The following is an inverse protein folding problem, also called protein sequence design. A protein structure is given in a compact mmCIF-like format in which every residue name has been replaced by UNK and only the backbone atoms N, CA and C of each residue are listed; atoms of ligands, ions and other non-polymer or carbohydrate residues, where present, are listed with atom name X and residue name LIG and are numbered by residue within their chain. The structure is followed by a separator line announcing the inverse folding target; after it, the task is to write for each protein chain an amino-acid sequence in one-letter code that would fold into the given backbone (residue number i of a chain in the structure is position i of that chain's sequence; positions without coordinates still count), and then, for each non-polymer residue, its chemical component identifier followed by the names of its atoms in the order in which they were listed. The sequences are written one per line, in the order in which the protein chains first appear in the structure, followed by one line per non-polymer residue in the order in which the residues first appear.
data_IF_931738390967
#
_entry.id   IF_931738390967
#
_cell.length_a   1.000
_cell.length_b   1.000
_cell.length_c   1.000
_cell.angle_alpha   90.00
_cell.angle_beta   90.00
_cell.angle_gamma   90.00
#
_symmetry.space_group_name_H-M   'P 1'
#
loop_
_entity.id
_entity.type
_entity.pdbx_description
1 polymer ?
#
# COMPACT_ATOMS: atom_id res chain seq x y z
N UNK A 1 3.00 -10.10 1.87
CA UNK A 1 3.21 -9.39 1.20
C UNK A 1 2.58 -7.84 1.94
N UNK A 2 3.38 -6.80 1.99
CA UNK A 2 3.22 -5.63 2.18
C UNK A 2 2.36 -4.42 1.19
N UNK A 3 1.42 -3.62 1.84
CA UNK A 3 1.11 -2.38 0.50
C UNK A 3 1.02 -1.13 1.08
N UNK A 4 2.26 -0.27 0.92
CA UNK A 4 2.20 1.20 1.37
C UNK A 4 1.84 1.96 0.35
N UNK A 5 1.26 3.05 0.80
CA UNK A 5 0.85 4.71 0.00
C UNK A 5 1.78 5.41 0.49
N UNK A 6 2.31 6.39 0.09
CA UNK A 6 2.57 7.54 0.51
C UNK A 6 3.77 7.13 1.46
N UNK A 7 3.84 7.88 2.59
CA UNK A 7 4.39 7.85 3.93
C UNK A 7 4.22 6.31 4.47
N UNK A 8 3.25 5.60 4.55
CA UNK A 8 3.34 4.31 4.75
C UNK A 8 3.99 3.42 4.09
N UNK A 9 4.55 3.77 2.80
CA UNK A 9 5.57 2.86 2.60
C UNK A 9 7.13 2.95 3.20
N UNK A 10 7.00 4.61 3.38
CA UNK A 10 8.20 4.53 4.51
C UNK A 10 8.10 3.99 5.94
N UNK A 11 6.93 3.94 6.71
CA UNK A 11 7.24 2.99 7.85
C UNK A 11 7.27 1.73 7.56
N UNK A 12 6.56 0.62 6.59
CA UNK A 12 6.78 -0.27 6.28
C UNK A 12 8.56 -0.72 6.05
N UNK A 13 8.80 0.46 5.29
CA UNK A 13 11.08 0.19 5.02
C UNK A 13 11.32 -0.27 6.68
N UNK A 14 10.78 1.29 7.49
CA UNK A 14 11.30 0.99 8.74
C UNK A 14 10.80 -0.29 9.62
N UNK A 15 10.22 -0.62 9.77
CA UNK A 15 9.29 -1.69 10.41
C UNK A 15 10.20 -3.27 9.87
N UNK A 16 10.47 -3.09 8.59
CA UNK A 16 11.58 -4.22 7.80
C UNK A 16 12.95 -4.14 8.11
N UNK A 17 13.53 -3.23 8.23
CA UNK A 17 14.71 -3.05 8.56
C UNK A 17 14.80 -2.87 9.89
N UNK A 18 14.15 -2.40 10.83
CA UNK A 18 13.84 -2.67 12.63
C UNK A 18 13.65 -4.44 12.65
N UNK A 19 13.09 -4.84 11.67
CA UNK A 19 12.65 -6.37 11.82
C UNK A 19 13.88 -7.26 11.96
N UNK A 20 14.72 -6.94 10.61
CA UNK A 20 15.86 -7.65 10.68
C UNK A 20 16.98 -6.86 11.32
N UNK A 21 17.17 -5.74 11.88
CA UNK A 21 18.17 -5.82 12.84
C UNK A 21 17.77 -6.27 14.66
N UNK A 22 16.81 -6.50 14.83
CA UNK A 22 15.88 -6.89 16.01
C UNK A 22 15.79 -8.72 15.51
N UNK A 23 16.42 -9.28 15.08
CA UNK A 23 16.17 -10.60 14.20
C UNK A 23 15.81 -11.48 15.92
N UNK A 24 16.18 -11.35 16.51
CA UNK A 24 15.66 -12.24 18.19
C UNK A 24 14.05 -12.27 18.63
N UNK A 25 13.68 -10.75 18.03
CA UNK A 25 12.05 -10.51 18.59
C UNK A 25 11.15 -10.79 17.20
N UNK A 26 11.34 -10.88 15.87
CA UNK A 26 10.76 -10.10 14.81
C UNK A 26 11.45 -10.86 13.82
N UNK A 27 12.08 -12.23 13.43
CA UNK A 27 12.68 -12.57 12.70
C UNK A 27 11.38 -13.07 11.44
N UNK A 28 10.57 -13.21 12.11
CA UNK A 28 9.02 -13.94 11.62
C UNK A 28 8.63 -13.01 10.61
N UNK A 29 8.87 -11.82 11.12
CA UNK A 29 8.43 -10.66 10.32
C UNK A 29 9.12 -10.61 8.62
N UNK A 30 10.28 -10.76 8.95
CA UNK A 30 11.43 -10.36 7.73
C UNK A 30 11.51 -11.52 7.25
N UNK A 31 11.19 -12.66 7.63
CA UNK A 31 11.30 -13.85 7.06
C UNK A 31 9.69 -14.21 6.31
N UNK A 32 8.85 -13.50 6.47
CA UNK A 32 7.03 -13.95 6.08
C UNK A 32 7.37 -13.26 5.24
N UNK A 33 7.99 -11.95 4.68
CA UNK A 33 8.02 -10.55 4.09
C UNK A 33 8.75 -10.85 2.68
N UNK A 34 7.56 -11.38 1.56
CA UNK A 34 8.53 -11.24 0.40
C UNK A 34 7.81 -10.77 -1.06
N UNK A 35 7.38 -9.93 -0.17
CA UNK A 35 6.68 -8.21 -1.34
C UNK A 35 6.27 -7.51 -0.90
N UNK A 36 6.91 -6.22 -1.60
CA UNK A 36 5.95 -4.92 -0.92
C UNK A 36 5.52 -4.41 -2.21
N UNK A 37 4.30 -3.77 -2.04
CA UNK A 37 3.76 -3.00 -3.40
C UNK A 37 3.90 -1.62 -2.84
N UNK A 38 4.23 -0.65 -3.44
CA UNK A 38 4.09 0.87 -3.27
C UNK A 38 3.42 1.57 -3.98
N UNK A 39 2.63 2.57 -3.76
CA UNK A 39 2.10 3.73 -3.99
C UNK A 39 2.16 5.08 -3.76
N UNK A 40 3.05 5.84 -4.98
CA UNK A 40 3.31 7.13 -4.74
C UNK A 40 3.97 7.55 -3.22
N UNK A 41 4.95 5.96 -3.01
CA UNK A 41 5.92 6.04 -1.69
C UNK A 41 7.25 6.76 -2.01
N UNK A 42 7.56 7.64 -1.14
CA UNK A 42 8.96 9.00 -2.18
C UNK A 42 10.33 7.68 -1.46
N UNK A 43 11.02 6.98 -2.48
CA UNK A 43 11.83 5.97 -2.31
C UNK A 43 13.11 6.66 -1.96
N UNK A 44 13.17 7.86 -3.08
CA UNK A 44 14.32 8.26 -3.23
C UNK A 44 14.46 10.10 -2.12
N UNK A 45 15.35 9.57 -1.06
CA UNK A 45 15.78 11.14 -0.83
C UNK A 45 16.13 11.84 -2.29
N UNK A 46 14.63 12.40 -2.71
CA UNK A 46 15.30 13.92 -3.33
C UNK A 46 15.94 14.27 -2.16
N UNK A 47 16.94 14.95 -2.41
CA UNK A 47 17.72 16.05 -1.97
C UNK A 47 17.38 16.78 -0.66
N UNK A 48 18.01 16.11 0.62
CA UNK A 48 17.02 16.92 2.01
C UNK A 48 16.32 18.24 1.80
N UNK A 49 16.56 18.98 0.90
CA UNK A 49 16.21 20.14 0.45
C UNK A 49 14.34 20.34 -0.08
N UNK A 50 14.42 18.97 -0.68
CA UNK A 50 13.11 18.50 -1.19
C UNK A 50 12.48 18.27 -0.50
N UNK A 51 12.53 17.37 0.53
CA UNK A 51 11.73 16.70 1.57
C UNK A 51 10.54 17.40 2.14
N UNK A 52 10.70 18.82 2.40
CA UNK A 52 10.03 19.86 3.18
C UNK A 52 8.98 20.03 2.26
N UNK A 53 8.72 20.54 0.78
CA UNK A 53 7.86 20.79 0.27
C UNK A 53 7.10 19.36 -0.82
N UNK A 54 7.79 18.25 -0.27
CA UNK A 54 7.05 17.03 -0.66
C UNK A 54 6.11 16.90 0.46
N UNK A 55 6.51 16.96 1.45
CA UNK A 55 5.78 17.17 2.99
C UNK A 55 4.78 17.25 2.87
N UNK A 56 4.75 18.64 2.45
CA UNK A 56 3.87 19.70 2.81
C UNK A 56 2.65 19.61 1.46
N UNK A 57 3.56 18.99 0.67
CA UNK A 57 2.25 18.63 -0.71
C UNK A 57 1.53 17.19 0.33
N UNK A 58 1.83 16.35 0.67
CA UNK A 58 1.72 14.87 1.15
C UNK A 58 0.30 15.39 2.46
N UNK A 59 0.95 16.49 2.65
CA UNK A 59 0.10 17.06 4.37
C UNK A 59 -1.01 16.99 3.65
N UNK A 60 -1.44 18.30 2.70
CA UNK A 60 -2.50 19.05 1.84
C UNK A 60 -3.20 17.72 1.02
N UNK A 61 -2.50 16.75 0.45
CA UNK A 61 -3.54 15.75 -0.01
C UNK A 61 -4.21 15.05 1.54
N UNK A 62 -3.76 14.79 2.39
CA UNK A 62 -3.92 13.76 3.29
C UNK A 62 -4.75 14.85 4.06
N UNK A 63 -5.15 15.67 4.35
CA UNK A 63 -5.90 16.80 5.43
C UNK A 63 -5.15 16.91 6.50
N UNK A 64 -4.02 17.12 6.66
CA UNK A 64 -3.50 16.56 8.26
C UNK A 64 -2.81 17.80 8.16
N UNK A 65 -3.41 18.84 9.93
CA UNK A 65 -3.61 19.81 10.23
C UNK A 65 -2.05 19.98 10.70
N UNK A 66 -0.88 20.81 9.49
CA UNK A 66 0.68 21.35 10.05
C UNK A 66 0.68 21.59 11.47
N UNK A 67 1.77 21.16 12.02
CA UNK A 67 2.82 21.58 12.56
C UNK A 67 3.62 20.32 13.56
N UNK A 68 2.84 19.61 13.88
CA UNK A 68 3.64 18.71 14.54
C UNK A 68 4.62 17.12 13.41
N UNK A 69 3.45 16.86 12.72
CA UNK A 69 3.86 15.78 12.14
C UNK A 69 4.69 16.12 11.27
N UNK A 70 4.79 17.28 10.59
CA UNK A 70 5.70 17.73 9.53
C UNK A 70 7.06 18.13 10.47
N UNK A 71 6.93 18.78 11.23
CA UNK A 71 7.80 18.75 12.07
C UNK A 71 9.03 17.85 12.47
N UNK A 72 8.34 16.71 12.55
CA UNK A 72 8.84 15.61 13.33
C UNK A 72 9.72 14.76 11.95
N UNK A 73 9.11 15.00 10.57
CA UNK A 73 9.32 14.30 9.55
C UNK A 73 10.65 15.28 8.93
N UNK A 74 10.12 16.38 8.81
CA UNK A 74 11.72 17.15 8.16
C UNK A 74 13.41 16.90 9.18
N UNK A 75 12.68 16.38 10.31
CA UNK A 75 13.89 16.38 11.63
C UNK A 75 14.25 14.54 11.27
N UNK A 76 13.67 14.37 10.66
CA UNK A 76 13.89 12.51 9.91
C UNK A 76 14.57 12.87 8.52
N UNK A 77 14.69 13.59 7.93
CA UNK A 77 15.49 13.71 6.68
C UNK A 77 16.71 12.95 6.29
N UNK A 78 17.66 13.47 7.57
CA UNK A 78 18.92 12.66 7.63
C UNK A 78 18.64 10.81 8.05
N UNK A 79 17.66 10.40 8.77
CA UNK A 79 17.31 8.58 9.51
C UNK A 79 16.27 8.64 7.57
N UNK A 80 16.02 9.45 7.42
CA UNK A 80 15.30 8.74 5.86
C UNK A 80 16.31 8.34 4.54
N UNK A 81 17.44 8.80 4.66
CA UNK A 81 18.62 8.85 3.95
C UNK A 81 19.12 7.77 4.29
N UNK A 82 19.37 7.02 5.73
CA UNK A 82 19.89 6.37 6.13
C UNK A 82 19.46 5.17 6.11
N UNK A 83 17.97 5.40 5.88
CA UNK A 83 16.58 4.19 6.17
C UNK A 83 16.79 3.60 4.66
N UNK A 84 17.10 4.45 3.72
CA UNK A 84 16.80 4.14 2.63
C UNK A 84 17.99 2.88 1.99
N UNK A 85 19.15 3.94 2.60
CA UNK A 85 20.66 3.00 2.30
C UNK A 85 20.15 1.45 2.52
N UNK A 86 20.27 1.48 4.04
CA UNK A 86 19.74 0.25 4.75
C UNK A 86 18.53 -0.75 4.16
N UNK A 87 17.42 -0.02 4.20
CA UNK A 87 16.49 -0.80 3.00
C UNK A 87 16.92 -1.59 1.95
N UNK A 88 17.84 -0.67 1.06
CA UNK A 88 17.89 -1.09 -0.14
C UNK A 88 18.59 -2.59 -0.25
N UNK A 89 19.33 -2.57 0.64
CA UNK A 89 20.60 -4.28 0.58
C UNK A 89 19.17 -5.29 1.04
N UNK A 90 18.71 -4.56 1.80
CA UNK A 90 16.90 -5.72 1.89
C UNK A 90 16.25 -5.55 0.90
N UNK A 91 15.93 -5.06 -0.04
CA UNK A 91 15.14 -4.87 -0.90
C UNK A 91 15.84 -6.06 -2.40
N UNK A 92 16.51 -6.13 -2.41
CA UNK A 92 17.50 -7.02 -2.83
C UNK A 92 16.61 -8.69 -2.96
N UNK A 93 16.03 -9.16 -1.64
CA UNK A 93 15.79 -10.36 -1.46
C UNK A 93 13.83 -10.14 -1.52
N UNK A 94 13.53 -9.44 -1.98
CA UNK A 94 11.82 -8.91 -2.08
C UNK A 94 11.38 -8.67 -3.44
N UNK A 95 10.10 -9.11 -3.81
CA UNK A 95 9.74 -8.70 -5.01
C UNK A 95 8.79 -7.51 -4.67
N UNK A 96 9.76 -6.23 -5.80
CA UNK A 96 8.63 -5.14 -5.56
C UNK A 96 8.10 -4.47 -6.64
N UNK A 97 6.75 -3.86 -6.99
CA UNK A 97 6.32 -2.94 -7.89
C UNK A 97 5.96 -2.11 -7.07
N UNK A 98 6.39 -1.15 -7.66
CA UNK A 98 6.34 0.48 -7.13
C UNK A 98 5.09 1.33 -8.75
N UNK A 99 4.11 2.10 -7.71
CA UNK A 99 3.04 2.83 -8.57
C UNK A 99 3.31 4.31 -8.49
N UNK A 100 3.31 4.95 -9.32
CA UNK A 100 3.55 6.40 -9.28
C UNK A 100 1.90 6.93 -10.06
N UNK A 101 1.80 8.38 -9.77
CA UNK A 101 0.92 9.07 -10.26
C UNK A 101 1.65 9.94 -12.00
N UNK A 102 0.31 10.06 -12.74
CA UNK A 102 0.57 10.33 -13.82
C UNK A 102 -0.24 12.25 -13.82
N UNK A 103 -1.09 12.21 -13.02
CA UNK A 103 -1.79 13.41 -13.17
C UNK A 103 -1.51 14.19 -11.82
N UNK A 104 -1.08 15.72 -11.72
CA UNK A 104 -1.25 16.51 -10.85
C UNK A 104 -2.31 16.55 -9.91
N UNK A 105 -1.96 16.78 -8.36
CA UNK A 105 -2.67 16.96 -7.47
C UNK A 105 -3.25 18.56 -7.35
N UNK A 106 -3.77 19.17 -7.54
CA UNK A 106 -3.66 20.88 -7.62
C UNK A 106 -2.84 21.28 -8.43
N UNK A 107 -2.54 21.04 -9.54
CA UNK A 107 -1.02 21.18 -10.21
C UNK A 107 0.26 21.00 -9.37
N UNK A 108 0.35 20.14 -8.81
CA UNK A 108 1.63 19.64 -8.52
C UNK A 108 1.91 17.91 -8.38
N UNK A 109 2.72 17.48 -8.69
CA UNK A 109 3.10 15.97 -8.45
C UNK A 109 3.68 16.26 -6.89
N UNK A 110 2.62 15.47 -6.06
CA UNK A 110 2.77 15.04 -4.65
C UNK A 110 4.11 14.30 -4.43
N UNK A 111 4.82 13.39 -5.29
CA UNK A 111 5.21 12.97 -5.21
C UNK A 111 6.14 12.45 -6.29
N UNK A 112 6.92 13.17 -6.88
CA UNK A 112 7.08 13.29 -8.17
C UNK A 112 7.93 11.62 -8.74
N UNK A 113 7.67 11.26 -10.02
CA UNK A 113 8.30 9.85 -10.50
C UNK A 113 9.69 9.60 -10.14
N UNK A 114 10.48 10.59 -10.09
CA UNK A 114 12.24 9.93 -9.40
C UNK A 114 12.07 9.86 -8.21
N UNK A 115 11.38 10.51 -7.83
CA UNK A 115 11.22 9.56 -5.98
C UNK A 115 10.06 8.57 -5.78
N UNK A 116 9.58 8.35 -6.49
CA UNK A 116 8.43 7.18 -6.59
C UNK A 116 8.38 6.04 -7.23
N UNK A 117 10.21 6.10 -8.00
CA UNK A 117 10.83 5.30 -8.67
C UNK A 117 11.88 5.11 -7.42
N UNK A 118 12.03 4.06 -7.06
CA UNK A 118 12.98 3.56 -6.11
C UNK A 118 14.06 2.74 -6.55
N UNK A 119 15.46 2.60 -6.20
CA UNK A 119 16.78 2.42 -6.98
C UNK A 119 17.13 0.91 -6.83
N UNK A 120 15.80 0.12 -6.72
CA UNK A 120 15.54 -1.14 -6.27
C UNK A 120 15.89 -2.39 -7.70
N UNK A 121 17.12 -3.33 -7.75
CA UNK A 121 17.04 -3.96 -8.60
C UNK A 121 15.85 -4.65 -9.49
N UNK A 122 14.99 -4.78 -8.40
CA UNK A 122 13.88 -6.13 -8.77
C UNK A 122 12.77 -5.47 -8.89
N UNK A 123 12.56 -3.98 -8.99
CA UNK A 123 11.20 -3.09 -8.90
C UNK A 123 10.76 -2.81 -10.31
N UNK A 124 9.13 -3.31 -10.80
CA UNK A 124 8.82 -2.77 -11.85
C UNK A 124 7.93 -1.64 -11.48
N UNK A 125 8.13 -0.60 -11.97
CA UNK A 125 7.66 0.68 -11.76
C UNK A 125 6.57 0.92 -12.83
N UNK A 126 5.83 1.51 -12.19
CA UNK A 126 4.25 1.37 -12.97
C UNK A 126 3.50 2.71 -12.72
N UNK A 127 3.19 3.81 -13.80
CA UNK A 127 2.61 4.40 -13.56
C UNK A 127 1.15 4.70 -14.10
N UNK A 128 0.30 5.11 -13.24
CA UNK A 128 -1.51 4.95 -13.28
C UNK A 128 -1.73 6.36 -13.56
N UNK A 129 -2.47 6.69 -14.40
CA UNK A 129 -3.51 7.68 -14.69
C UNK A 129 -4.28 8.18 -13.97
N UNK A 130 -3.62 9.11 -12.49
CA UNK A 130 -3.84 9.15 -11.39
C UNK A 130 -3.50 10.31 -10.62
N UNK A 131 -3.91 10.81 -9.51
CA UNK A 131 -3.44 11.38 -9.05
C UNK A 131 -2.79 10.99 -7.45
N UNK A 132 -1.88 11.26 -6.85
CA UNK A 132 -1.60 11.10 -5.18
C UNK A 132 -2.86 10.70 -4.17
N UNK A 133 -4.27 11.38 -4.44
CA UNK A 133 -5.61 10.61 -3.42
C UNK A 133 -5.91 10.23 -4.24
N UNK A 134 -5.74 9.77 -5.83
CA UNK A 134 -6.70 8.70 -6.35
C UNK A 134 -5.54 7.41 -6.76
N UNK A 135 -4.79 7.37 -6.67
CA UNK A 135 -4.07 6.48 -7.07
C UNK A 135 -4.17 5.42 -6.54
N UNK A 136 -5.22 4.55 -5.29
CA UNK A 136 -5.42 3.41 -4.92
C UNK A 136 -6.88 4.11 -5.02
N UNK A 137 -7.36 4.38 -5.54
CA UNK A 137 -9.02 4.79 -5.63
C UNK A 137 -9.49 4.72 -6.75
N UNK A 138 -10.30 3.34 -6.72
CA UNK A 138 -10.65 3.05 -8.54
C UNK A 138 -12.09 3.14 -8.62
N UNK A 139 -12.54 3.93 -9.60
CA UNK A 139 -14.23 4.27 -10.34
C UNK A 139 -14.50 3.04 -10.77
N UNK A 140 -13.98 2.24 -11.26
CA UNK A 140 -14.10 0.93 -12.08
C UNK A 140 -13.75 -0.45 -11.56
N UNK A 141 -13.74 -1.29 -11.82
CA UNK A 141 -13.15 -3.07 -12.08
C UNK A 141 -12.28 -2.65 -13.44
N UNK A 142 -12.38 -1.65 -14.25
CA UNK A 142 -11.64 -1.96 -15.58
C UNK A 142 -10.63 -0.49 -15.35
N UNK A 143 -9.50 -0.60 -16.44
CA UNK A 143 -8.61 0.46 -16.27
C UNK A 143 -7.56 0.36 -15.17
N UNK A 144 -6.89 1.22 -14.52
CA UNK A 144 -5.96 1.15 -12.86
C UNK A 144 -6.47 0.20 -12.60
N UNK A 145 -7.33 -0.15 -12.19
CA UNK A 145 -7.88 -1.32 -11.02
C UNK A 145 -7.07 -2.44 -11.75
N UNK A 146 -7.02 -2.99 -13.07
CA UNK A 146 -6.46 -3.81 -13.69
C UNK A 146 -5.08 -4.04 -13.88
N UNK A 147 -4.25 -2.69 -14.15
CA UNK A 147 -3.44 -2.88 -13.77
C UNK A 147 -2.39 -3.00 -12.81
N UNK A 148 -3.11 -2.32 -11.29
CA UNK A 148 -2.58 -3.01 -10.38
C UNK A 148 -3.00 -4.26 -9.97
N UNK A 149 -4.16 -4.85 -10.26
CA UNK A 149 -4.97 -5.93 -10.48
C UNK A 149 -3.71 -6.87 -10.30
N UNK A 150 -3.50 -6.95 -11.69
CA UNK A 150 -2.70 -8.07 -12.46
C UNK A 150 -1.42 -7.84 -11.58
N UNK A 151 -0.85 -7.04 -11.00
CA UNK A 151 0.77 -6.69 -10.59
C UNK A 151 0.67 -7.64 -9.47
N UNK A 152 -0.68 -7.22 -8.52
CA UNK A 152 -0.67 -7.78 -6.94
C UNK A 152 -0.59 -9.46 -7.30
N UNK A 153 -1.64 -9.54 -8.60
CA UNK A 153 -1.87 -11.31 -8.82
C UNK A 153 -0.57 -11.89 -9.35
N UNK A 154 0.32 -11.00 -10.32
CA UNK A 154 2.03 -11.80 -10.49
C UNK A 154 3.00 -11.69 -9.49
N UNK A 155 2.77 -11.02 -8.57
CA UNK A 155 3.30 -10.98 -7.10
C UNK A 155 3.03 -12.20 -6.38
N UNK A 156 1.64 -12.56 -6.05
CA UNK A 156 1.38 -13.44 -5.08
C UNK A 156 1.77 -15.04 -5.92
N UNK A 157 1.32 -15.10 -7.51
CA UNK A 157 2.52 -16.46 -7.87
C UNK A 157 3.47 -16.54 -7.85
N UNK A 158 3.91 -15.08 -7.82
CA UNK A 158 5.63 -15.39 -7.98
C UNK A 158 6.22 -15.93 -6.23
N UNK A 159 5.42 -15.33 -5.46
CA UNK A 159 5.47 -15.58 -3.78
C UNK A 159 5.45 -17.15 -4.00
N UNK A 160 4.81 -17.68 -4.59
CA UNK A 160 3.89 -19.06 -4.58
C UNK A 160 5.57 -20.06 -4.63
N UNK A 161 5.39 -19.58 -5.93
CA UNK A 161 6.97 -20.24 -6.68
C UNK A 161 8.53 -20.45 -5.51
N UNK A 162 8.23 -19.33 -4.65
CA UNK A 162 9.14 -19.75 -3.91
C UNK A 162 9.34 -20.53 -2.83
N UNK A 163 11.42 -21.06 -2.95
CA UNK A 163 11.32 -22.40 -2.17
C UNK A 163 11.22 -22.07 -0.71
N UNK A 164 10.27 -23.16 -0.49
CA UNK A 164 10.26 -23.21 1.18
C UNK A 164 8.45 -22.04 1.43
N UNK A 165 7.61 -22.02 0.33
CA UNK A 165 6.53 -21.15 0.41
C UNK A 165 5.80 -22.34 1.02
N UNK A 166 5.21 -21.79 2.24
CA UNK A 166 3.76 -23.40 2.50
C UNK A 166 3.05 -22.09 2.73
N UNK A 167 2.23 -21.90 1.69
CA UNK A 167 0.83 -21.45 1.13
C UNK A 167 -0.03 -22.58 0.32
N UNK A 168 -1.50 -22.34 0.85
CA UNK A 168 -2.00 -23.00 0.43
C UNK A 168 -3.33 -22.81 0.07
N UNK A 169 -3.38 -21.68 -1.23
CA UNK A 169 -4.71 -20.68 -1.75
C UNK A 169 -5.24 -22.01 -2.23
N UNK A 170 -7.10 -21.46 -2.48
CA UNK A 170 -7.84 -22.07 -3.48
C UNK A 170 -6.90 -21.96 -4.70
N UNK A 171 -6.93 -22.91 -5.80
CA UNK A 171 -7.02 -22.36 -7.11
C UNK A 171 -8.07 -22.19 -7.55
N UNK A 172 -7.88 -20.61 -7.54
CA UNK A 172 -9.44 -20.32 -8.30
C UNK A 172 -8.26 -19.61 -10.37
N UNK A 173 -8.66 -20.66 -11.03
CA UNK A 173 -8.38 -20.07 -12.41
C UNK A 173 -9.00 -19.44 -12.87
N UNK A 174 -10.40 -18.97 -12.42
CA UNK A 174 -11.33 -17.98 -13.12
C UNK A 174 -11.15 -16.70 -12.19
N UNK A 175 -10.85 -15.75 -12.90
CA UNK A 175 -10.93 -14.27 -12.29
C UNK A 175 -12.10 -13.81 -11.55
N UNK A 176 -13.40 -14.39 -12.28
CA UNK A 176 -14.89 -14.05 -11.89
C UNK A 176 -15.04 -14.62 -10.24
N UNK A 177 -14.34 -15.53 -10.29
CA UNK A 177 -14.61 -16.51 -9.14
C UNK A 177 -13.48 -16.27 -8.04
N UNK A 178 -12.67 -15.60 -8.42
CA UNK A 178 -11.67 -15.15 -6.87
C UNK A 178 -12.75 -13.49 -6.78
N UNK A 179 -13.43 -12.76 -8.02
CA UNK A 179 -13.90 -11.41 -7.26
C UNK A 179 -15.34 -12.28 -6.18
N UNK A 180 -15.59 -13.11 -7.03
CA UNK A 180 -16.95 -13.61 -5.95
C UNK A 180 -16.94 -14.18 -5.20
N UNK A 181 -15.30 -14.75 -4.57
CA UNK A 181 -14.85 -15.21 -3.38
C UNK A 181 -14.80 -13.96 -2.46
N UNK A 182 -14.29 -13.12 -2.91
CA UNK A 182 -13.67 -11.45 -2.08
C UNK A 182 -14.85 -10.85 -2.06
N UNK A 183 -16.14 -10.63 -2.64
CA UNK A 183 -17.44 -10.00 -2.40
C UNK A 183 -17.75 -9.99 -0.62
N UNK A 184 -17.54 -9.31 -0.36
CA UNK A 184 -18.11 -9.25 1.29
C UNK A 184 -19.68 -9.54 1.44
N UNK A 185 -19.91 -10.88 2.27
CA UNK A 185 -21.07 -11.46 2.59
C UNK A 185 -21.93 -10.29 3.31
N UNK A 186 -23.17 -9.75 2.47
CA UNK A 186 -24.02 -9.48 3.09
C UNK A 186 -24.93 -10.21 3.96
N UNK A 187 -24.70 -9.44 5.45
CA UNK A 187 -25.24 -9.42 6.94
C UNK A 187 -26.62 -10.19 6.36
N UNK A 188 -26.70 -11.06 6.68
CA UNK A 188 -28.05 -11.64 6.61
C UNK A 188 -29.01 -11.13 7.65
N UNK A 189 -29.30 -9.65 6.61
CA UNK A 189 -31.36 -9.03 7.84
C UNK A 189 -31.75 -10.38 7.96
N UNK A 190 -31.97 -11.82 8.84
CA UNK A 190 -32.76 -11.96 9.60
C UNK A 190 -34.16 -11.31 9.65
N UNK A 191 -34.97 -11.80 9.19
CA UNK A 191 -36.21 -10.69 9.00
C UNK A 191 -37.17 -11.49 10.11
N UNK A 192 -37.05 -10.82 11.44
CA UNK A 192 -37.85 -10.84 12.62
C UNK A 192 -39.30 -10.24 12.48
N UNK A 193 -40.07 -11.45 11.44
CA UNK A 193 -41.85 -11.44 11.74
C UNK A 193 -42.16 -11.55 13.18
N UNK A 194 -42.10 -10.86 14.09
CA UNK A 194 -42.88 -10.48 15.65
C UNK A 194 -44.42 -10.24 15.07
N UNK A 195 -44.94 -11.07 14.78
CA UNK A 195 -46.55 -11.26 14.71
C UNK A 195 -46.90 -10.23 16.35
N UNK A 196 -47.38 -9.13 15.80
CA UNK A 196 -48.47 -7.59 17.08
C UNK A 196 -49.89 -8.23 16.64
N UNK A 197 -50.33 -8.97 17.59
CA UNK A 197 -52.01 -9.32 17.66
C UNK A 197 -52.41 -7.97 18.22
N UNK A 198 -52.93 -7.76 16.88
CA UNK A 198 -54.39 -6.74 17.44
C UNK A 198 -55.39 -7.43 18.18
N UNK A 199 -55.17 -6.25 19.19
CA UNK A 199 -56.14 -6.42 20.01
C UNK A 199 -57.39 -4.90 19.92
N UNK A 200 -58.62 -5.37 19.62
CA UNK A 200 -59.66 -4.62 19.42
C UNK A 200 -60.20 -4.57 21.20
N UNK A 201 -60.19 -3.10 21.35
CA UNK A 201 -61.19 -2.77 22.57
C UNK A 201 -62.77 -2.93 22.07
N UNK A 202 -63.95 -3.30 22.39
CA UNK A 202 -65.26 -3.10 22.38
C UNK A 202 -65.62 -2.50 23.69
N UNK A 203 -66.74 -2.03 23.39
CA UNK A 203 -67.64 -1.05 23.81
C UNK A 203 -67.05 0.76 24.30
#
# INVERSE_FOLDING_TARGET
MFIGHSLGGIVVKRALVNAQLNSTNYKDISESTKSIIFFGTPHQGTNVTEWPQMLESISKVAGIKRSKVLKELELWSDFLVELSQTFLEQSNKLLITSFYERQPYNGVYVVPEGSARGPFLNDTPIGLDANHRTICRFASEMGEFQTVHRQLHMRLCDIQEMPGAIWNPPRVDDFDELMEALRPRSGRVEGNTSSERIKSPAK
#
